data_IF_212738476231
#
_entry.id   IF_212738476231
#
_cell.length_a   1.000
_cell.length_b   1.000
_cell.length_c   1.000
_cell.angle_alpha   90.00
_cell.angle_beta   90.00
_cell.angle_gamma   90.00
#
_symmetry.space_group_name_H-M   'P 1'
#
loop_
_entity.id
_entity.type
_entity.pdbx_description
1 polymer ?
#
# COMPACT_ATOMS: atom_id res chain seq x y z
N UNK A 1 11.67 9.28 -20.65
CA UNK A 1 12.29 8.06 -21.73
C UNK A 1 13.90 7.70 -20.42
N UNK A 2 13.75 6.69 -20.23
CA UNK A 2 15.10 6.13 -19.88
C UNK A 2 16.10 5.88 -20.66
N UNK A 3 17.14 6.15 -20.12
CA UNK A 3 18.73 6.67 -20.93
C UNK A 3 19.51 4.84 -21.15
N UNK A 4 19.83 4.53 -21.77
CA UNK A 4 20.69 3.11 -22.24
C UNK A 4 21.39 2.81 -20.72
N UNK A 5 22.03 3.48 -19.94
CA UNK A 5 22.55 3.22 -18.81
C UNK A 5 21.40 2.39 -17.66
N UNK A 6 20.46 3.71 -17.67
CA UNK A 6 19.02 3.26 -16.57
C UNK A 6 18.46 1.69 -17.21
N UNK A 7 18.34 1.81 -18.40
CA UNK A 7 17.69 0.37 -18.84
C UNK A 7 18.80 -1.07 -18.50
N UNK A 8 20.31 -0.35 -18.86
CA UNK A 8 21.00 -1.16 -18.24
C UNK A 8 20.92 -1.65 -16.69
N UNK A 9 21.20 -0.68 -16.06
CA UNK A 9 21.03 -0.79 -14.32
C UNK A 9 19.92 -1.69 -13.69
N UNK A 10 18.38 -1.67 -14.68
CA UNK A 10 17.02 -1.89 -14.46
C UNK A 10 17.09 -3.10 -14.96
N UNK A 11 17.96 -3.45 -15.78
CA UNK A 11 17.91 -4.88 -15.92
C UNK A 11 18.95 -5.97 -15.40
N UNK A 12 20.04 -5.04 -15.02
CA UNK A 12 21.27 -5.90 -13.78
C UNK A 12 20.69 -5.84 -12.72
N UNK A 13 19.62 -4.95 -11.59
CA UNK A 13 19.40 -5.06 -10.26
C UNK A 13 17.85 -5.57 -9.89
N UNK A 14 17.36 -5.76 -10.76
CA UNK A 14 15.38 -5.46 -11.22
C UNK A 14 14.90 -4.56 -10.35
N UNK A 15 15.56 -3.43 -10.63
CA UNK A 15 14.95 -2.16 -10.44
C UNK A 15 15.61 -0.78 -11.05
N UNK A 16 14.88 -0.23 -10.71
CA UNK A 16 15.68 1.79 -11.13
C UNK A 16 15.50 2.43 -10.38
N UNK A 17 16.44 3.23 -9.68
CA UNK A 17 15.47 4.34 -8.93
C UNK A 17 15.76 5.83 -9.98
N UNK A 18 15.03 6.63 -10.35
CA UNK A 18 14.38 7.78 -10.70
C UNK A 18 14.35 8.86 -9.81
N UNK A 19 15.68 9.63 -9.62
CA UNK A 19 15.14 11.06 -8.63
C UNK A 19 14.20 11.93 -9.49
N UNK A 20 13.81 12.85 -8.50
CA UNK A 20 12.78 13.42 -9.20
C UNK A 20 12.03 13.31 -9.82
N UNK A 21 11.07 12.22 -10.06
CA UNK A 21 10.15 11.39 -11.11
C UNK A 21 9.15 11.86 -11.02
N UNK A 22 8.54 12.99 -9.84
CA UNK A 22 7.41 13.54 -10.10
C UNK A 22 8.24 14.92 -9.16
N UNK A 23 7.46 15.88 -9.13
CA UNK A 23 7.44 17.45 -8.59
C UNK A 23 7.13 17.66 -7.13
N UNK A 24 7.03 18.18 -6.59
CA UNK A 24 6.64 18.61 -5.13
C UNK A 24 4.99 18.36 -4.90
N UNK A 25 4.81 19.30 -6.21
CA UNK A 25 3.60 19.29 -6.20
C UNK A 25 2.63 18.48 -6.54
N UNK A 26 3.61 17.75 -7.23
CA UNK A 26 2.51 16.34 -7.82
C UNK A 26 2.68 15.35 -6.39
N UNK A 27 3.65 15.01 -5.85
CA UNK A 27 3.79 14.40 -3.99
C UNK A 27 2.52 14.87 -3.48
N UNK A 28 2.65 16.18 -3.02
CA UNK A 28 1.66 17.12 -2.65
C UNK A 28 0.19 17.19 -3.13
N UNK A 29 -0.11 16.65 -3.89
CA UNK A 29 -1.33 16.38 -4.11
C UNK A 29 -1.58 14.69 -4.29
N UNK A 30 -0.82 13.71 -4.13
CA UNK A 30 -1.12 12.66 -4.06
C UNK A 30 -1.09 12.35 -2.09
N UNK A 31 -0.29 12.82 -1.80
CA UNK A 31 -0.24 13.08 -0.13
C UNK A 31 -1.89 13.67 0.27
N UNK A 32 -2.38 14.68 -0.33
CA UNK A 32 -3.55 15.28 0.01
C UNK A 32 -5.25 13.98 -0.26
N UNK A 33 -4.46 13.47 -1.96
CA UNK A 33 -6.08 12.50 -2.16
C UNK A 33 -5.99 11.30 -1.20
N UNK A 34 -4.74 10.41 -0.62
CA UNK A 34 -4.51 9.81 0.26
C UNK A 34 -5.17 10.05 1.71
N UNK A 35 -5.03 11.38 1.90
CA UNK A 35 -5.19 11.73 3.05
C UNK A 35 -7.02 11.68 3.12
N UNK A 36 -7.59 11.98 2.14
CA UNK A 36 -8.78 12.72 2.13
C UNK A 36 -9.63 10.72 1.98
N UNK A 37 -9.26 9.95 1.39
CA UNK A 37 -9.43 8.47 1.33
C UNK A 37 -9.09 7.81 3.15
N UNK A 38 -8.47 8.37 3.79
CA UNK A 38 -8.27 8.05 5.27
C UNK A 38 -9.28 8.61 6.42
N UNK A 39 -9.57 9.92 5.91
CA UNK A 39 -10.43 11.04 6.57
C UNK A 39 -12.03 10.38 6.14
N UNK A 40 -12.12 9.87 5.31
CA UNK A 40 -13.59 9.52 5.05
C UNK A 40 -13.39 7.93 4.99
N UNK A 41 -12.79 6.99 5.47
CA UNK A 41 -12.70 6.09 5.92
C UNK A 41 -13.02 5.38 7.17
N UNK A 42 -14.20 4.47 7.57
CA UNK A 42 -14.90 4.30 8.69
C UNK A 42 -14.53 2.70 8.51
N UNK A 43 -13.77 2.24 9.51
CA UNK A 43 -13.62 0.92 9.81
C UNK A 43 -14.83 0.15 10.71
N UNK A 44 -15.59 -0.32 9.82
CA UNK A 44 -16.83 -1.10 10.61
C UNK A 44 -15.51 -2.61 11.06
N UNK A 45 -16.34 -2.75 12.39
CA UNK A 45 -15.41 -3.86 13.30
C UNK A 45 -15.21 -4.96 13.08
N UNK A 46 -15.60 -5.09 12.05
CA UNK A 46 -15.45 -6.44 11.13
C UNK A 46 -14.95 -6.63 9.93
N UNK A 47 -13.99 -5.44 9.52
CA UNK A 47 -13.56 -5.25 8.33
C UNK A 47 -11.65 -4.98 8.66
N UNK A 48 -11.33 -4.92 9.44
CA UNK A 48 -10.01 -4.74 9.90
C UNK A 48 -9.04 -6.17 9.82
N UNK A 49 -8.31 -5.16 8.65
CA UNK A 49 -7.67 -6.68 8.48
C UNK A 49 -6.03 -6.51 8.48
N UNK A 50 -5.43 -7.16 9.95
CA UNK A 50 -4.30 -7.01 10.18
C UNK A 50 -3.68 -7.86 8.95
N UNK A 51 -2.29 -7.85 8.67
CA UNK A 51 -1.16 -8.77 8.41
C UNK A 51 -0.48 -9.50 9.49
N UNK A 52 -0.74 -10.78 9.28
CA UNK A 52 0.10 -11.87 10.09
C UNK A 52 1.14 -11.97 9.97
N UNK A 53 2.48 -11.39 10.42
CA UNK A 53 3.60 -12.33 10.64
C UNK A 53 4.00 -13.55 11.24
N UNK A 54 3.81 -14.57 9.82
CA UNK A 54 4.49 -15.73 10.89
C UNK A 54 3.02 -16.75 10.79
N UNK A 55 2.58 -17.54 9.52
CA UNK A 55 2.28 -18.76 9.62
C UNK A 55 0.65 -19.29 9.63
N UNK A 56 0.05 -18.13 10.19
CA UNK A 56 -1.22 -18.51 10.46
C UNK A 56 -1.96 -17.74 9.35
N UNK A 57 -2.47 -18.54 8.23
CA UNK A 57 -3.72 -18.23 7.44
C UNK A 57 -4.69 -18.47 8.31
N UNK A 58 -5.29 -16.77 8.91
CA UNK A 58 -6.64 -16.60 8.85
C UNK A 58 -7.15 -16.20 7.42
N UNK A 59 -8.13 -17.62 6.99
CA UNK A 59 -8.43 -17.73 5.98
C UNK A 59 -9.59 -17.01 4.94
N UNK A 60 -9.81 -16.13 6.74
CA UNK A 60 -10.86 -14.11 6.51
C UNK A 60 -10.29 -13.33 5.55
N UNK A 61 -9.03 -13.17 5.70
CA UNK A 61 -8.36 -12.20 5.97
C UNK A 61 -7.95 -12.42 4.12
N UNK A 62 -7.11 -13.82 3.78
CA UNK A 62 -6.63 -13.56 2.80
C UNK A 62 -8.00 -13.48 1.65
N UNK A 63 -9.13 -13.66 1.86
CA UNK A 63 -10.51 -13.56 0.55
C UNK A 63 -10.23 -12.04 0.74
N UNK A 64 -10.26 -10.81 1.43
CA UNK A 64 -10.44 -9.77 1.05
C UNK A 64 -9.16 -9.35 0.40
N UNK A 65 -7.65 -9.99 0.40
CA UNK A 65 -6.76 -9.03 -0.55
C UNK A 65 -7.18 -9.75 -1.79
N UNK A 66 -7.37 -10.57 -1.82
CA UNK A 66 -7.87 -11.26 -3.52
C UNK A 66 -8.50 -10.16 -4.16
N UNK A 67 -9.85 -10.19 -3.17
CA UNK A 67 -10.97 -9.44 -3.58
C UNK A 67 -10.28 -8.07 -3.59
N UNK A 68 -9.76 -7.33 -3.30
CA UNK A 68 -9.18 -5.92 -3.30
C UNK A 68 -9.08 -5.61 -4.47
N UNK A 69 -8.74 -6.09 -5.79
CA UNK A 69 -7.29 -6.10 -7.12
C UNK A 69 -8.25 -4.84 -7.61
N UNK A 70 -9.70 -4.68 -7.73
CA UNK A 70 -10.54 -3.81 -8.09
C UNK A 70 -11.13 -2.76 -7.13
N UNK A 71 -10.87 -2.40 -6.18
CA UNK A 71 -11.07 -1.03 -4.62
C UNK A 71 -10.28 -0.69 -4.46
N UNK A 72 -10.65 -0.24 -3.64
CA UNK A 72 -9.76 1.11 -2.61
C UNK A 72 -10.08 0.36 -1.35
N UNK A 73 -8.73 -0.37 -0.69
CA UNK A 73 -9.22 -1.74 -0.09
C UNK A 73 -7.93 -0.71 1.30
N UNK A 74 -8.50 -1.00 2.80
CA UNK A 74 -7.24 -0.27 4.04
C UNK A 74 -7.16 -1.76 4.22
N UNK A 75 -5.41 -1.31 4.56
CA UNK A 75 -4.89 -2.93 5.40
C UNK A 75 -3.86 -2.13 6.57
N UNK A 76 -4.19 -2.77 7.32
CA UNK A 76 -3.46 -2.36 9.10
C UNK A 76 -2.35 -3.10 9.34
N UNK A 77 -1.67 -2.51 9.64
CA UNK A 77 -0.57 -3.07 10.41
C UNK A 77 -0.82 -3.82 10.95
N UNK A 78 -0.39 -5.10 12.05
CA UNK A 78 -1.05 -5.83 12.92
C UNK A 78 -0.93 -5.07 14.23
N UNK A 79 0.23 -4.36 14.42
CA UNK A 79 0.64 -3.98 15.66
C UNK A 79 -0.36 -2.26 15.84
N UNK A 80 -1.23 -2.04 15.02
CA UNK A 80 -1.28 -1.02 15.11
C UNK A 80 -2.75 -0.82 15.68
N UNK A 81 -3.77 -1.77 15.69
CA UNK A 81 -4.92 -1.73 16.64
C UNK A 81 -4.40 -2.42 17.86
N UNK A 82 -5.27 -1.59 19.23
CA UNK A 82 -4.85 -2.49 20.95
C UNK A 82 -6.17 -3.35 20.44
N UNK A 83 -5.81 -4.83 21.19
CA UNK A 83 -6.32 -5.85 21.29
C UNK A 83 -7.38 -6.10 22.09
N UNK A 84 -7.55 -4.43 23.05
CA UNK A 84 -8.95 -4.17 24.15
C UNK A 84 -9.88 -3.66 23.45
N UNK A 85 -10.05 -3.25 22.18
CA UNK A 85 -11.14 -2.81 21.05
C UNK A 85 -12.29 -4.26 20.75
#
# INVERSE_FOLDING_TARGET
MLSQDQLHQYRQDGFLVIKELLTIDECQQLKTAANKLIDGWQPEEDYLWIFPNGGTRERSGARQMIDSSDKISFFIEKDAVDPQT
#
